data_IF_912323651987
#
_entry.id   IF_912323651987
#
_cell.length_a   1.000
_cell.length_b   1.000
_cell.length_c   1.000
_cell.angle_alpha   90.00
_cell.angle_beta   90.00
_cell.angle_gamma   90.00
#
_symmetry.space_group_name_H-M   'P 1'
#
loop_
_entity.id
_entity.type
_entity.pdbx_description
1 polymer ?
#
# COMPACT_ATOMS: atom_id res chain seq x y z
N UNK A 1 3.33 16.75 3.01
CA UNK A 1 2.80 15.12 2.88
C UNK A 1 2.16 15.33 4.24
N UNK A 2 0.65 14.97 3.92
CA UNK A 2 -0.42 15.31 5.22
C UNK A 2 -0.63 13.93 5.79
N UNK A 3 0.09 13.98 7.19
CA UNK A 3 0.05 13.26 8.25
C UNK A 3 -1.34 12.58 8.87
N UNK A 4 -2.24 12.37 8.05
CA UNK A 4 -3.53 12.47 8.34
C UNK A 4 -4.08 10.76 8.60
N UNK A 5 -4.41 10.53 10.17
CA UNK A 5 -5.42 9.39 9.58
C UNK A 5 -6.56 9.44 9.35
N UNK A 6 -7.09 8.06 8.91
CA UNK A 6 -8.42 8.20 8.34
C UNK A 6 -9.37 8.00 9.63
N UNK A 7 -10.68 8.84 9.49
CA UNK A 7 -12.14 8.10 10.08
C UNK A 7 -12.73 7.44 9.60
N UNK A 8 -13.31 6.46 10.56
CA UNK A 8 -14.21 5.35 9.77
C UNK A 8 -15.44 5.89 8.78
N UNK A 9 -15.62 6.92 8.29
CA UNK A 9 -16.53 7.18 7.85
C UNK A 9 -15.79 8.14 6.38
N UNK A 10 -15.20 8.02 6.40
CA UNK A 10 -14.25 8.30 5.38
C UNK A 10 -13.04 7.21 4.22
N UNK A 11 -13.26 6.28 5.63
CA UNK A 11 -12.41 4.84 5.55
C UNK A 11 -13.21 3.64 4.38
N UNK A 12 -13.24 3.44 3.03
CA UNK A 12 -13.90 2.39 2.17
C UNK A 12 -13.37 1.62 2.23
N UNK A 13 -11.88 1.41 2.13
CA UNK A 13 -11.25 0.47 2.13
C UNK A 13 -11.50 -0.64 3.01
N UNK A 14 -11.14 0.06 4.80
CA UNK A 14 -11.28 -0.78 5.90
C UNK A 14 -12.78 -1.27 6.10
N UNK A 15 -13.68 -0.25 5.78
CA UNK A 15 -15.17 -0.62 5.85
C UNK A 15 -15.24 -2.08 4.83
N UNK A 16 -14.90 -1.98 3.64
CA UNK A 16 -14.44 -3.20 2.97
C UNK A 16 -13.83 -4.89 3.34
N UNK A 17 -12.81 -4.39 4.35
CA UNK A 17 -12.25 -5.17 4.89
C UNK A 17 -13.05 -6.33 6.30
N UNK A 18 -13.88 -5.18 7.28
CA UNK A 18 -14.11 -5.57 8.16
C UNK A 18 -15.64 -6.10 8.18
N UNK A 19 -16.44 -5.87 6.61
CA UNK A 19 -17.44 -6.96 5.80
C UNK A 19 -17.04 -7.79 5.64
N UNK A 20 -15.62 -8.26 5.06
CA UNK A 20 -15.14 -9.36 4.09
C UNK A 20 -15.03 -10.38 5.33
N UNK A 21 -14.14 -9.65 6.52
CA UNK A 21 -13.63 -10.68 7.67
C UNK A 21 -14.96 -10.80 8.67
N UNK A 22 -16.63 -10.35 8.76
CA UNK A 22 -17.46 -10.72 9.22
C UNK A 22 -18.32 -11.82 8.45
N UNK A 23 -18.25 -11.53 7.19
CA UNK A 23 -18.93 -12.51 6.06
C UNK A 23 -18.45 -13.05 5.36
N UNK A 24 -17.01 -13.00 5.15
CA UNK A 24 -16.34 -13.87 3.92
C UNK A 24 -16.59 -13.60 3.05
N UNK A 25 -17.52 -12.14 2.77
CA UNK A 25 -17.80 -11.26 1.86
C UNK A 25 -18.23 -9.89 1.85
N UNK A 26 -17.72 -9.20 0.56
CA UNK A 26 -17.62 -7.38 0.89
C UNK A 26 -18.52 -7.25 -0.60
N UNK A 27 -19.46 -6.36 -0.22
CA UNK A 27 -19.69 -5.53 -2.14
C UNK A 27 -18.88 -5.02 -2.55
N UNK A 28 -18.68 -4.28 -3.94
CA UNK A 28 -17.67 -3.99 -4.23
C UNK A 28 -17.08 -2.67 -3.91
N UNK A 29 -15.77 -2.72 -3.63
CA UNK A 29 -14.79 -1.49 -3.43
C UNK A 29 -14.30 -0.81 -4.53
N UNK A 30 -15.30 0.34 -5.09
CA UNK A 30 -15.05 0.80 -6.13
C UNK A 30 -13.98 1.92 -6.60
N UNK A 31 -13.25 1.81 -7.46
CA UNK A 31 -12.18 3.00 -7.15
C UNK A 31 -12.15 3.88 -8.80
N UNK A 32 -12.20 4.94 -8.56
CA UNK A 32 -12.23 6.32 -9.59
C UNK A 32 -10.85 6.94 -9.20
N UNK A 33 -10.73 7.19 -10.76
CA UNK A 33 -9.63 8.52 -11.46
C UNK A 33 -10.12 8.99 -12.16
N UNK A 34 -9.20 10.15 -12.41
CA UNK A 34 -9.60 11.23 -13.75
C UNK A 34 -8.90 10.59 -15.26
N UNK A 35 -8.25 9.39 -14.87
CA UNK A 35 -7.32 9.05 -15.94
C UNK A 35 -8.06 7.31 -16.46
N UNK A 36 -8.79 7.25 -15.53
CA UNK A 36 -8.92 5.85 -16.47
C UNK A 36 -10.96 5.57 -16.06
N UNK A 37 -11.42 4.52 -16.60
CA UNK A 37 -12.63 3.84 -16.26
C UNK A 37 -12.73 3.48 -14.63
N UNK A 38 -13.93 3.54 -14.14
CA UNK A 38 -14.22 2.68 -12.52
C UNK A 38 -13.92 1.62 -12.93
N UNK A 39 -13.16 0.99 -11.92
CA UNK A 39 -12.75 -0.17 -11.76
C UNK A 39 -12.88 -0.65 -10.57
N UNK A 40 -12.76 -2.12 -9.48
CA UNK A 40 -12.71 -2.43 -8.27
C UNK A 40 -11.60 -3.32 -7.46
N UNK A 41 -11.55 -3.02 -6.18
CA UNK A 41 -10.39 -3.84 -5.82
C UNK A 41 -11.48 -4.90 -5.24
N UNK A 42 -10.83 -6.47 -5.64
CA UNK A 42 -11.09 -7.39 -5.09
C UNK A 42 -11.05 -8.20 -3.87
N UNK A 43 -11.90 -7.64 -2.79
CA UNK A 43 -11.32 -7.63 -1.13
C UNK A 43 -10.79 -9.01 -1.13
N UNK A 44 -11.20 -9.84 -1.30
CA UNK A 44 -10.78 -11.23 -1.32
C UNK A 44 -9.27 -11.12 -0.89
N UNK A 45 -8.40 -10.57 -2.34
CA UNK A 45 -7.14 -10.50 -2.29
C UNK A 45 -6.14 -9.89 -1.23
N UNK A 46 -7.13 -9.16 -0.38
CA UNK A 46 -6.29 -8.57 0.99
C UNK A 46 -6.30 -9.79 1.85
N UNK A 47 -7.02 -10.72 1.62
CA UNK A 47 -6.80 -11.67 2.84
C UNK A 47 -6.01 -12.82 2.25
N UNK A 48 -5.40 -13.10 1.89
CA UNK A 48 -4.56 -14.02 0.68
C UNK A 48 -3.70 -14.79 1.64
N UNK A 49 -3.16 -16.02 2.03
CA UNK A 49 -2.22 -17.06 2.55
C UNK A 49 -1.27 -16.31 1.60
N UNK A 50 -0.02 -16.70 2.72
CA UNK A 50 1.50 -16.63 2.07
C UNK A 50 1.08 -17.94 0.71
N UNK A 51 1.06 -18.57 -0.01
CA UNK A 51 0.79 -19.17 -0.93
C UNK A 51 -0.07 -18.72 -2.11
N UNK A 52 -1.41 -18.29 -1.32
CA UNK A 52 -1.68 -17.39 -2.47
C UNK A 52 -1.62 -16.12 -2.80
N UNK A 53 -0.17 -15.48 -2.40
CA UNK A 53 0.38 -13.94 -2.93
C UNK A 53 0.68 -14.53 -4.54
N UNK A 54 1.03 -14.02 -5.22
CA UNK A 54 2.04 -13.33 -6.52
C UNK A 54 3.61 -13.75 -5.73
N UNK A 55 4.15 -14.29 -7.00
CA UNK A 55 5.31 -14.67 -6.62
C UNK A 55 6.30 -13.55 -6.26
N UNK A 56 6.27 -12.55 -6.52
CA UNK A 56 6.81 -11.04 -6.06
C UNK A 56 6.92 -10.70 -4.74
N UNK A 57 5.61 -10.84 -4.13
CA UNK A 57 5.45 -10.69 -2.59
C UNK A 57 5.88 -11.72 -2.23
N UNK A 58 5.41 -13.05 -2.51
CA UNK A 58 6.27 -14.51 -1.74
C UNK A 58 8.03 -14.27 -1.66
N UNK A 59 8.70 -13.44 -2.33
CA UNK A 59 10.02 -13.33 -2.59
C UNK A 59 10.19 -11.94 -1.34
N UNK A 60 9.49 -11.29 -1.44
CA UNK A 60 9.46 -9.85 -0.70
C UNK A 60 9.52 -10.71 0.50
N UNK A 61 8.34 -11.14 1.17
CA UNK A 61 8.33 -12.02 2.63
C UNK A 61 9.52 -12.65 2.92
N UNK A 62 10.41 -13.78 2.05
CA UNK A 62 11.14 -14.39 2.15
C UNK A 62 12.60 -13.65 2.35
N UNK A 63 12.78 -12.51 1.47
CA UNK A 63 14.19 -11.70 1.92
C UNK A 63 13.92 -10.77 2.46
N UNK A 64 12.57 -10.43 3.83
CA UNK A 64 12.61 -9.76 4.51
C UNK A 64 13.58 -10.30 6.35
N UNK A 65 14.25 -9.54 6.87
CA UNK A 65 15.45 -9.86 7.93
C UNK A 65 15.27 -9.09 9.08
N UNK A 66 15.63 -9.36 10.84
CA UNK A 66 15.38 -8.32 11.56
C UNK A 66 14.09 -8.42 11.90
N UNK A 67 13.71 -7.22 12.22
CA UNK A 67 13.08 -6.48 12.87
C UNK A 67 11.80 -5.24 11.42
N UNK A 68 10.78 -6.22 11.35
CA UNK A 68 9.89 -5.81 10.01
C UNK A 68 9.04 -4.63 10.47
N UNK A 69 8.60 -3.74 9.54
CA UNK A 69 7.87 -2.69 9.70
C UNK A 69 7.16 -2.97 8.51
N UNK A 70 5.74 -2.96 8.23
CA UNK A 70 4.86 -3.37 7.21
C UNK A 70 4.04 -2.31 7.23
N UNK A 71 4.50 -1.54 6.29
CA UNK A 71 3.49 0.07 5.81
C UNK A 71 2.37 0.18 4.95
N UNK A 72 1.03 0.34 5.67
CA UNK A 72 -0.45 0.35 4.89
C UNK A 72 -0.58 -1.00 4.96
N UNK A 73 -0.61 -1.63 5.82
CA UNK A 73 -0.58 -3.59 6.37
C UNK A 73 -2.26 -4.01 5.88
N UNK A 74 -2.98 -2.95 5.73
CA UNK A 74 -4.38 -3.37 5.62
C UNK A 74 -5.15 -4.38 6.43
N UNK A 75 -5.74 -5.15 5.76
CA UNK A 75 -6.24 -6.79 6.31
C UNK A 75 -5.10 -7.04 7.29
N UNK A 76 -3.63 -7.17 7.01
CA UNK A 76 -2.43 -7.61 7.38
C UNK A 76 -2.12 -9.06 6.92
N UNK A 77 -2.15 -9.46 5.51
CA UNK A 77 -1.98 -10.53 4.89
C UNK A 77 -0.59 -10.74 5.12
N UNK A 78 0.15 -9.55 4.47
CA UNK A 78 1.39 -10.20 4.68
C UNK A 78 2.44 -10.17 6.31
N UNK A 79 1.60 -9.32 6.84
CA UNK A 79 2.35 -9.50 8.38
C UNK A 79 1.65 -10.73 9.35
N UNK A 80 0.63 -11.40 9.31
CA UNK A 80 0.23 -12.55 9.22
C UNK A 80 0.73 -13.30 8.91
N UNK A 81 1.62 -13.88 7.46
CA UNK A 81 2.26 -14.93 6.77
C UNK A 81 3.97 -14.54 7.29
N UNK A 82 4.38 -13.23 7.70
CA UNK A 82 5.49 -13.22 8.00
C UNK A 82 5.77 -13.76 9.65
N UNK A 83 4.69 -13.48 10.77
CA UNK A 83 4.37 -13.90 12.25
C UNK A 83 4.20 -15.58 11.63
N UNK A 84 4.05 -16.16 10.62
CA UNK A 84 3.70 -17.43 10.97
C UNK A 84 5.41 -18.30 10.23
N UNK A 85 6.22 -17.20 9.46
CA UNK A 85 7.42 -17.75 8.98
C UNK A 85 8.34 -16.97 10.47
N UNK A 86 7.33 -17.43 11.90
CA UNK A 86 8.46 -16.46 13.02
C UNK A 86 9.02 -15.58 12.99
N UNK A 87 8.84 -14.18 12.18
CA UNK A 87 9.51 -12.84 12.20
C UNK A 87 8.69 -12.43 13.05
N UNK A 88 9.55 -11.04 13.66
CA UNK A 88 9.06 -9.78 14.28
C UNK A 88 8.41 -8.78 13.52
N UNK A 89 6.99 -8.61 13.29
CA UNK A 89 6.95 -7.52 12.66
C UNK A 89 5.52 -6.66 13.51
N UNK A 90 6.17 -5.16 13.14
CA UNK A 90 4.91 -4.33 13.48
C UNK A 90 4.74 -3.82 12.33
N UNK A 91 2.66 -3.84 12.13
CA UNK A 91 2.21 -3.43 10.68
C UNK A 91 2.05 -2.43 11.66
N UNK A 92 1.78 -1.22 10.53
CA UNK A 92 1.12 0.19 10.72
C UNK A 92 0.38 0.55 9.41
N UNK A 93 -0.83 1.13 9.82
CA UNK A 93 -2.27 1.60 8.83
C UNK A 93 -2.19 2.86 9.42
N UNK A 94 -3.06 3.46 8.19
CA UNK A 94 -3.97 5.15 8.33
C UNK A 94 -5.44 4.72 8.83
N UNK A 95 -5.54 3.83 8.73
CA UNK A 95 -7.08 3.20 8.46
C UNK A 95 -7.42 2.42 10.13
N UNK A 96 -8.10 3.24 10.81
CA UNK A 96 -8.73 2.26 12.33
C UNK A 96 -9.51 1.17 11.98
N UNK A 97 -10.27 1.11 11.22
CA UNK A 97 -10.68 -0.27 10.52
C UNK A 97 -9.88 -1.48 10.06
N UNK A 98 -8.96 -0.92 9.32
CA UNK A 98 -7.54 -2.17 9.12
C UNK A 98 -7.06 -3.03 10.16
N UNK A 99 -6.65 -1.27 11.29
CA UNK A 99 -5.55 -1.91 12.28
C UNK A 99 -7.03 -2.85 13.12
N UNK A 100 -8.34 -2.24 13.37
CA UNK A 100 -9.41 -2.58 13.45
C UNK A 100 -9.48 -4.60 13.57
N UNK A 101 -9.49 -4.73 12.01
CA UNK A 101 -9.17 -6.03 11.30
C UNK A 101 -8.33 -7.10 11.19
N UNK A 102 -6.97 -6.51 11.78
CA UNK A 102 -5.51 -6.93 11.91
C UNK A 102 -5.53 -7.54 13.53
N UNK A 103 -5.76 -6.97 14.44
CA UNK A 103 -5.86 -7.43 15.70
C UNK A 103 -6.89 -8.10 16.04
N UNK A 104 -8.48 -8.17 15.23
CA UNK A 104 -9.28 -9.53 15.39
C UNK A 104 -8.37 -10.45 14.56
N UNK A 105 -7.65 -10.74 13.57
CA UNK A 105 -6.94 -11.79 12.78
C UNK A 105 -5.46 -12.03 13.45
N UNK A 106 -5.42 -11.70 14.61
CA UNK A 106 -4.43 -11.35 15.72
C UNK A 106 -2.93 -11.51 14.79
N UNK A 107 -3.02 -10.17 14.26
CA UNK A 107 -2.08 -9.56 14.50
C UNK A 107 -0.77 -8.89 15.62
N UNK A 108 0.15 -9.11 15.85
CA UNK A 108 0.68 -8.93 17.68
C UNK A 108 0.83 -7.62 17.52
N UNK A 109 1.30 -7.38 16.47
CA UNK A 109 1.75 -5.92 16.86
C UNK A 109 1.34 -4.43 15.78
N UNK A 110 -0.30 -4.34 16.00
CA UNK A 110 -0.58 -3.78 14.93
C UNK A 110 -0.88 -2.07 14.89
N UNK A 111 -0.63 -1.00 14.59
CA UNK A 111 -0.68 -0.06 15.02
C UNK A 111 -1.40 1.21 14.04
N UNK A 112 -2.24 2.21 14.48
CA UNK A 112 -2.91 3.33 13.69
C UNK A 112 -1.62 4.30 13.83
N UNK A 113 -1.36 4.53 12.60
CA UNK A 113 -0.04 5.20 12.70
C UNK A 113 0.45 5.46 10.77
N UNK A 114 0.63 6.79 10.93
CA UNK A 114 0.76 7.27 9.54
C UNK A 114 2.67 6.99 9.45
N UNK A 115 3.46 6.84 7.99
CA UNK A 115 4.66 6.43 8.21
C UNK A 115 5.06 8.02 8.22
N UNK A 116 4.84 8.87 8.17
CA UNK A 116 5.28 9.86 8.16
C UNK A 116 4.98 11.00 9.38
N UNK A 117 4.99 10.24 10.03
CA UNK A 117 4.43 10.89 11.93
C UNK A 117 6.22 10.45 12.13
N UNK A 118 5.89 11.84 12.93
CA UNK A 118 7.19 11.48 13.66
C UNK A 118 7.64 10.57 15.24
N UNK A 119 6.43 10.32 15.69
CA UNK A 119 6.35 9.64 16.56
C UNK A 119 6.40 7.95 16.57
N UNK A 120 6.60 7.58 14.65
CA UNK A 120 7.43 6.45 14.42
C UNK A 120 8.69 6.35 15.00
N UNK A 121 9.20 5.54 15.45
CA UNK A 121 10.27 5.10 15.37
C UNK A 121 11.28 4.35 15.42
N UNK A 122 12.28 3.96 14.31
CA UNK A 122 13.08 2.71 14.11
C UNK A 122 13.93 2.46 15.60
N UNK A 123 15.16 1.60 15.13
CA UNK A 123 16.02 0.77 13.59
C UNK A 123 14.53 -0.03 13.24
N UNK A 124 14.08 -0.06 12.11
CA UNK A 124 13.45 -1.64 11.51
C UNK A 124 14.89 -1.99 10.23
N UNK A 125 14.80 -3.15 10.36
CA UNK A 125 15.96 -3.98 9.50
C UNK A 125 15.60 -3.99 8.12
N UNK A 126 14.24 -4.56 7.97
CA UNK A 126 13.04 -4.39 6.85
C UNK A 126 11.98 -3.52 6.97
N UNK A 127 12.04 -2.58 5.70
CA UNK A 127 10.37 -1.50 5.88
C UNK A 127 9.69 -2.19 4.33
N UNK A 128 8.40 -2.67 4.61
CA UNK A 128 7.79 -3.32 3.58
C UNK A 128 6.51 -2.20 2.49
N UNK A 129 6.52 -2.35 1.88
CA UNK A 129 5.84 -1.17 0.77
C UNK A 129 5.31 -2.09 -0.68
N UNK A 130 4.70 -2.82 0.16
CA UNK A 130 4.24 -3.66 -0.65
C UNK A 130 2.31 -3.69 -1.69
N UNK A 131 1.65 -4.37 -2.40
CA UNK A 131 0.61 -4.20 -3.52
C UNK A 131 0.62 -2.55 -3.88
N UNK A 132 1.38 -2.03 -5.09
CA UNK A 132 2.13 -1.11 -5.54
C UNK A 132 2.16 0.38 -4.03
N UNK A 133 3.08 -0.14 -3.10
CA UNK A 133 3.28 0.78 -1.79
C UNK A 133 4.22 1.64 -2.19
N UNK A 134 4.49 2.15 -3.31
CA UNK A 134 5.36 3.30 -3.70
C UNK A 134 3.83 4.69 -3.56
N UNK A 135 3.06 3.75 -4.03
CA UNK A 135 1.64 5.06 -3.81
C UNK A 135 1.85 6.07 -2.52
N UNK A 136 2.01 5.62 -1.20
CA UNK A 136 2.23 6.35 -0.39
C UNK A 136 2.95 7.68 -0.66
N UNK A 137 3.68 7.65 -1.34
CA UNK A 137 4.79 8.65 -1.47
C UNK A 137 3.43 9.76 -2.08
N UNK A 138 2.57 9.76 -3.17
CA UNK A 138 1.46 10.41 -3.46
C UNK A 138 2.04 11.39 -5.05
N UNK A 139 3.17 11.65 -4.87
CA UNK A 139 4.31 12.39 -6.14
C UNK A 139 5.29 12.46 -5.96
N UNK A 140 5.87 12.51 -7.23
CA UNK A 140 7.75 12.54 -7.43
C UNK A 140 8.11 13.26 -6.75
N UNK A 141 7.66 14.70 -6.51
CA UNK A 141 7.63 15.87 -6.06
C UNK A 141 8.42 15.26 -4.20
N UNK A 142 7.53 14.61 -3.83
CA UNK A 142 7.52 14.10 -2.58
C UNK A 142 8.59 13.03 -2.38
N UNK A 143 9.20 12.57 -3.04
CA UNK A 143 10.32 11.36 -3.22
C UNK A 143 11.66 11.86 -2.30
N UNK A 144 11.92 13.37 -2.29
CA UNK A 144 13.12 13.32 -0.97
C UNK A 144 12.36 13.37 0.42
N UNK A 145 11.61 13.96 0.49
CA UNK A 145 11.04 13.60 1.73
C UNK A 145 10.54 12.61 2.55
N UNK A 146 10.24 11.49 1.40
CA UNK A 146 10.15 10.00 1.49
C UNK A 146 11.33 9.48 1.79
N UNK A 147 12.88 9.69 1.32
CA UNK A 147 13.91 9.26 1.34
C UNK A 147 14.75 9.59 2.56
N UNK A 148 13.91 10.67 2.98
CA UNK A 148 14.89 11.51 4.13
C UNK A 148 13.79 10.61 5.61
N UNK A 149 12.45 10.38 5.06
CA UNK A 149 11.87 9.71 6.36
C UNK A 149 12.60 8.17 6.87
N UNK A 150 12.66 7.87 5.49
CA UNK A 150 13.10 6.17 5.26
C UNK A 150 14.70 5.62 6.43
N UNK A 151 15.35 6.81 6.04
CA UNK A 151 16.87 6.97 6.96
C UNK A 151 16.41 7.26 8.34
N UNK A 152 15.12 7.80 8.82
CA UNK A 152 15.36 8.19 10.16
C UNK A 152 14.60 6.63 10.76
N UNK A 153 14.03 6.03 9.90
CA UNK A 153 13.09 4.78 10.69
C UNK A 153 13.95 3.27 10.21
N UNK A 154 14.91 3.51 9.06
CA UNK A 154 15.38 2.22 8.98
C UNK A 154 17.02 1.79 9.26
N UNK A 155 17.61 0.90 9.64
CA UNK A 155 18.87 0.52 10.28
C UNK A 155 19.42 0.91 8.93
N UNK A 156 20.82 0.88 10.03
CA UNK A 156 22.18 1.34 8.91
C UNK A 156 22.21 0.47 7.41
N UNK A 157 22.35 -1.11 8.10
CA UNK A 157 22.28 -1.85 7.05
C UNK A 157 21.08 -2.40 6.86
N UNK A 158 19.67 -1.93 6.69
CA UNK A 158 18.43 -2.53 6.62
C UNK A 158 17.92 -2.42 5.13
N UNK A 159 16.98 -2.46 4.60
CA UNK A 159 16.43 -2.96 3.58
C UNK A 159 15.29 -2.44 3.25
N UNK A 160 14.73 -1.61 2.05
CA UNK A 160 13.67 -1.11 1.79
C UNK A 160 12.92 -2.26 0.48
N UNK A 161 11.76 -3.05 0.80
CA UNK A 161 11.17 -3.98 -0.74
C UNK A 161 9.83 -3.15 -0.94
N UNK A 162 9.97 -2.57 -1.95
CA UNK A 162 8.91 -1.79 -2.94
C UNK A 162 8.37 -2.50 -4.16
N UNK A 163 7.36 -2.39 -4.12
CA UNK A 163 6.78 -2.74 -5.16
C UNK A 163 6.10 -1.36 -5.95
N UNK A 164 5.64 -1.77 -7.38
CA UNK A 164 5.41 -0.68 -8.20
C UNK A 164 4.98 -1.28 -9.55
N UNK A 165 3.98 -1.10 -10.19
CA UNK A 165 3.37 -1.40 -11.52
C UNK A 165 4.09 -0.51 -12.89
N UNK A 166 4.43 -1.36 -13.59
CA UNK A 166 4.28 -0.10 -14.67
C UNK A 166 3.64 0.12 -15.52
N UNK A 167 2.89 1.36 -15.74
CA UNK A 167 1.95 1.54 -16.49
C UNK A 167 1.69 2.22 -17.84
N UNK A 168 3.14 1.92 -18.32
CA UNK A 168 3.01 2.29 -19.78
C UNK A 168 2.25 1.59 -20.43
N UNK A 169 1.98 0.57 -20.39
CA UNK A 169 1.16 -0.04 -21.25
C UNK A 169 -0.31 0.60 -21.53
N UNK A 170 -0.72 1.79 -20.57
CA UNK A 170 -1.64 2.60 -20.79
C UNK A 170 -1.96 3.35 -21.68
N UNK A 171 -0.42 3.74 -22.28
CA UNK A 171 0.00 5.09 -22.71
C UNK A 171 0.57 4.36 -24.50
N UNK A 172 0.36 3.27 -24.67
CA UNK A 172 0.75 2.50 -25.80
C UNK A 172 -0.02 3.24 -26.84
N UNK A 173 0.56 3.55 -28.15
CA UNK A 173 -0.67 3.40 -29.51
C UNK A 173 -0.71 1.86 -29.86
N UNK A 174 -1.66 1.50 -30.91
CA UNK A 174 -1.81 0.24 -31.72
C UNK A 174 -0.06 -0.37 -32.10
N UNK A 175 0.43 0.59 -32.36
CA UNK A 175 1.89 0.18 -32.89
C UNK A 175 3.16 -0.04 -31.79
N UNK A 176 2.69 0.52 -30.41
CA UNK A 176 3.43 -0.11 -29.48
C UNK A 176 3.96 0.99 -29.29
N UNK A 177 4.11 2.16 -29.81
CA UNK A 177 4.44 3.19 -29.33
C UNK A 177 4.35 4.03 -27.95
N UNK A 178 4.62 5.00 -27.46
CA UNK A 178 4.35 5.44 -26.07
C UNK A 178 3.71 6.53 -26.71
N UNK A 179 2.53 7.25 -26.51
CA UNK A 179 2.37 8.52 -26.51
C UNK A 179 2.33 9.59 -25.73
N UNK A 180 3.49 9.64 -25.27
CA UNK A 180 3.71 10.60 -23.97
C UNK A 180 4.67 11.39 -24.48
N UNK A 181 4.19 12.87 -24.63
CA UNK A 181 5.04 14.13 -24.71
C UNK A 181 5.66 14.48 -23.58
N UNK A 182 7.02 14.70 -23.90
CA UNK A 182 8.38 15.22 -23.26
C UNK A 182 7.90 16.36 -22.31
N UNK A 183 7.08 17.42 -22.75
CA UNK A 183 6.54 18.17 -21.52
C UNK A 183 5.52 17.92 -21.27
N UNK A 184 4.81 16.69 -20.86
CA UNK A 184 3.54 16.18 -20.31
C UNK A 184 3.66 15.57 -18.81
N UNK A 185 3.36 16.12 -17.76
CA UNK A 185 2.99 15.28 -16.24
C UNK A 185 3.67 14.08 -16.63
N UNK A 186 4.47 13.58 -15.34
CA UNK A 186 4.38 12.21 -14.86
C UNK A 186 3.37 11.11 -15.24
N UNK A 187 2.82 10.10 -15.84
CA UNK A 187 1.91 9.16 -16.30
C UNK A 187 2.02 8.45 -14.59
N UNK A 188 2.58 8.28 -13.89
CA UNK A 188 2.65 7.54 -13.18
C UNK A 188 2.42 8.01 -11.57
N UNK A 189 1.73 9.60 -11.18
CA UNK A 189 1.65 10.18 -10.74
C UNK A 189 -0.64 10.13 -11.17
N UNK A 190 -1.01 9.09 -10.61
CA UNK A 190 -2.49 8.78 -10.85
C UNK A 190 -3.74 9.39 -9.21
N UNK A 191 -4.41 10.22 -9.54
CA UNK A 191 -5.38 10.46 -8.55
C UNK A 191 -6.22 9.21 -8.67
N UNK A 192 -6.57 9.21 -7.18
CA UNK A 192 -7.49 8.27 -6.85
C UNK A 192 -8.77 8.46 -6.04
N UNK A 193 -9.48 7.62 -6.11
CA UNK A 193 -10.63 8.03 -4.80
C UNK A 193 -10.91 6.47 -4.67
N UNK A 194 -11.88 6.27 -3.57
CA UNK A 194 -12.64 4.99 -3.26
C UNK A 194 -13.84 4.96 -2.70
N UNK A 195 -14.77 4.13 -3.21
CA UNK A 195 -16.63 4.11 -2.09
C UNK A 195 -16.12 2.76 -2.07
N UNK A 196 -17.07 2.31 -0.95
CA UNK A 196 -17.55 0.77 -0.44
C UNK A 196 -19.01 1.81 -0.22
N UNK A 197 -20.15 0.87 -0.48
CA UNK A 197 -21.30 1.08 -0.01
C UNK A 197 -21.72 2.43 -0.06
N UNK A 198 -22.30 3.22 0.98
CA UNK A 198 -22.19 4.60 0.91
C UNK A 198 -21.05 5.54 1.65
N UNK A 199 -20.19 4.83 1.88
CA UNK A 199 -18.59 5.49 2.40
C UNK A 199 -18.13 5.86 1.15
N UNK A 200 -17.50 7.00 1.37
CA UNK A 200 -16.53 7.82 0.25
C UNK A 200 -15.50 8.21 0.70
N UNK A 201 -14.46 7.39 0.42
CA UNK A 201 -13.34 8.31 0.32
C UNK A 201 -12.85 9.61 0.43
N UNK A 202 -11.74 10.00 0.72
CA UNK A 202 -11.28 11.56 -0.01
C UNK A 202 -10.56 11.29 -0.59
N UNK A 203 -9.92 12.24 -2.35
CA UNK A 203 -8.98 11.73 -3.39
C UNK A 203 -7.89 11.68 -2.57
N UNK A 204 -6.86 11.30 -3.16
CA UNK A 204 -5.38 10.58 -3.06
C UNK A 204 -4.88 10.35 -4.23
N UNK A 205 -3.40 11.25 -4.41
CA UNK A 205 -2.65 10.79 -5.26
C UNK A 205 -2.10 9.61 -4.67
N UNK A 206 -1.47 8.70 -5.66
CA UNK A 206 -0.81 7.39 -5.43
C UNK A 206 0.25 7.56 -6.42
N UNK A 207 1.51 7.55 -6.16
CA UNK A 207 2.55 6.99 -7.34
C UNK A 207 3.14 5.84 -7.33
N UNK A 208 2.75 5.78 -9.05
CA UNK A 208 3.69 4.45 -9.41
C UNK A 208 5.08 4.70 -9.89
N UNK A 209 5.82 4.12 -9.66
CA UNK A 209 7.56 3.96 -9.96
C UNK A 209 7.30 2.84 -11.34
N UNK A 210 7.20 3.87 -12.88
CA UNK A 210 7.56 3.20 -13.91
C UNK A 210 9.15 3.28 -14.24
N UNK A 211 9.96 2.32 -13.77
CA UNK A 211 10.86 1.71 -14.43
C UNK A 211 11.04 1.56 -15.97
N UNK A 212 11.00 3.06 -16.39
CA UNK A 212 11.64 2.97 -17.57
C UNK A 212 13.03 3.34 -17.74
N UNK A 213 13.86 1.78 -17.93
CA UNK A 213 15.14 1.88 -18.69
C UNK A 213 16.63 2.62 -18.33
N UNK A 214 16.84 1.54 -17.51
CA UNK A 214 18.30 1.63 -17.70
C UNK A 214 19.38 0.83 -19.40
#
# INVERSE_FOLDING_TARGET
MHSMLLTSDKDPMGAAIIDYLAHGKASKLRVFSSMFDEDEIPVNQLFRTFQEMPSLEQKALQLSTGKILDVGAGSGCHTLALQEMGKEVTAIDISPLSVEAMNKRGVKDARLQNFFDRSLTGPFDTILLLMNGSGIIGKLENLPAFFHRLKEVLARDGQLLLDSSDLSYLFEDEDGNLDIAPEDDYFGEIDFRMQYKSIKGDSFDWLYICLLYT
#
